data_IF_139441980793
#
_entry.id   IF_139441980793
#
_cell.length_a   1.000
_cell.length_b   1.000
_cell.length_c   1.000
_cell.angle_alpha   90.00
_cell.angle_beta   90.00
_cell.angle_gamma   90.00
#
_symmetry.space_group_name_H-M   'P 1'
#
loop_
_entity.id
_entity.type
_entity.pdbx_description
1 polymer ?
#
# COMPACT_ATOMS: atom_id res chain seq x y z
N UNK A 1 18.78 9.63 -17.17
CA UNK A 1 17.59 9.42 -15.99
C UNK A 1 16.68 10.68 -15.31
N UNK A 2 15.41 10.21 -15.72
CA UNK A 2 14.54 11.61 -15.02
C UNK A 2 14.83 11.87 -13.99
N UNK A 3 14.75 13.26 -13.36
CA UNK A 3 14.48 13.83 -12.19
C UNK A 3 13.32 13.33 -11.54
N UNK A 4 13.39 12.68 -10.14
CA UNK A 4 12.03 12.67 -9.60
C UNK A 4 10.58 13.54 -9.59
N UNK A 5 10.68 14.49 -10.01
CA UNK A 5 9.59 15.64 -10.18
C UNK A 5 9.18 15.03 -11.67
N UNK A 6 9.94 14.34 -12.35
CA UNK A 6 9.82 14.26 -13.68
C UNK A 6 9.05 13.29 -14.05
N UNK A 7 9.42 12.36 -12.78
CA UNK A 7 8.40 11.11 -13.26
C UNK A 7 6.87 10.97 -12.94
N UNK A 8 5.96 10.26 -13.52
CA UNK A 8 5.04 10.22 -13.40
C UNK A 8 4.61 9.45 -12.22
N UNK A 9 4.41 9.81 -10.87
CA UNK A 9 4.50 9.22 -9.87
C UNK A 9 3.97 9.52 -8.82
N UNK A 10 3.35 9.03 -7.81
CA UNK A 10 2.62 9.63 -6.51
C UNK A 10 2.69 8.59 -5.55
N UNK A 11 3.15 9.41 -4.68
CA UNK A 11 3.15 8.36 -3.22
C UNK A 11 2.37 8.60 -2.22
N UNK A 12 2.16 7.78 -1.73
CA UNK A 12 1.12 8.02 -0.05
C UNK A 12 2.24 7.24 1.00
N UNK A 13 2.41 8.25 1.61
CA UNK A 13 3.56 8.26 3.12
C UNK A 13 2.52 7.56 4.53
N UNK A 14 3.77 6.71 5.27
CA UNK A 14 3.14 6.22 6.43
C UNK A 14 2.68 7.22 7.19
N UNK A 15 2.61 8.57 6.89
CA UNK A 15 2.51 9.49 7.60
C UNK A 15 1.39 10.61 7.16
N UNK A 16 0.78 9.85 6.19
CA UNK A 16 -0.02 10.71 5.29
C UNK A 16 0.41 11.71 4.73
N UNK A 17 1.54 12.69 5.43
CA UNK A 17 1.94 14.10 4.86
C UNK A 17 1.20 15.14 4.78
N UNK A 18 0.11 15.32 5.17
CA UNK A 18 -1.37 16.15 4.94
C UNK A 18 -0.74 17.59 5.49
N UNK A 19 -1.22 18.21 4.76
CA UNK A 19 -0.81 19.88 5.14
C UNK A 19 -1.63 20.34 6.28
N UNK A 20 -1.64 20.57 7.57
CA UNK A 20 -2.96 20.50 8.75
C UNK A 20 -3.20 21.69 8.74
N UNK A 21 -2.83 23.07 7.89
CA UNK A 21 -3.74 23.94 7.78
C UNK A 21 -4.59 24.37 6.75
N UNK A 22 -4.56 23.25 5.83
CA UNK A 22 -5.38 23.38 4.38
C UNK A 22 -6.73 22.29 4.72
N UNK A 23 -7.69 22.72 3.94
CA UNK A 23 -8.68 21.90 3.67
C UNK A 23 -8.35 20.68 3.09
N UNK A 24 -9.33 19.40 3.27
CA UNK A 24 -9.44 18.37 2.34
C UNK A 24 -9.05 18.70 1.10
N UNK A 25 -10.15 19.85 0.34
CA UNK A 25 -9.71 20.18 -0.94
C UNK A 25 -8.55 20.54 -1.83
N UNK A 26 -7.85 21.46 -0.47
CA UNK A 26 -6.88 22.00 -0.87
C UNK A 26 -5.81 21.46 -0.67
N UNK A 27 -5.49 20.56 0.35
CA UNK A 27 -5.07 19.01 0.12
C UNK A 27 -5.08 18.30 -1.13
N UNK A 28 -5.95 17.87 -1.37
CA UNK A 28 -6.28 16.93 -2.71
C UNK A 28 -6.16 18.00 -3.69
N UNK A 29 -6.41 19.59 -3.76
CA UNK A 29 -5.86 20.28 -5.27
C UNK A 29 -4.42 20.76 -5.56
N UNK A 30 -3.50 20.46 -3.94
CA UNK A 30 -1.96 21.49 -3.85
C UNK A 30 -1.41 20.91 -5.11
N UNK A 31 -1.03 19.60 -5.15
CA UNK A 31 -0.05 19.41 -6.64
C UNK A 31 -1.03 20.12 -7.78
N UNK A 32 -1.74 19.57 -8.74
CA UNK A 32 -2.52 19.97 -9.45
C UNK A 32 -2.34 21.70 -9.74
N UNK A 33 -2.30 22.90 -8.12
CA UNK A 33 -2.17 23.87 -8.18
C UNK A 33 -1.00 24.45 -8.96
N UNK A 34 0.42 23.76 -8.17
CA UNK A 34 1.58 23.57 -8.61
C UNK A 34 1.83 23.70 -9.66
N UNK A 35 0.95 22.68 -10.75
CA UNK A 35 1.28 22.47 -12.29
C UNK A 35 0.36 23.66 -12.90
N UNK A 36 -0.19 24.41 -12.57
CA UNK A 36 -1.15 25.73 -12.88
C UNK A 36 -2.34 24.55 -13.97
N UNK A 37 -3.13 23.73 -13.31
CA UNK A 37 -3.93 23.17 -14.06
C UNK A 37 -5.20 23.98 -13.60
N UNK A 38 -5.74 24.45 -14.94
CA UNK A 38 -7.43 25.64 -14.41
C UNK A 38 -7.90 24.75 -13.61
N UNK A 39 -8.70 25.56 -12.87
CA UNK A 39 -9.35 25.53 -11.06
C UNK A 39 -10.22 24.67 -11.68
N UNK A 40 -11.19 24.90 -12.97
CA UNK A 40 -12.52 24.05 -13.11
C UNK A 40 -12.00 22.42 -13.68
N UNK A 41 -10.86 22.47 -13.88
CA UNK A 41 -10.49 20.76 -13.94
C UNK A 41 -9.93 20.56 -12.70
N UNK A 42 -9.19 21.17 -11.74
CA UNK A 42 -9.02 21.19 -10.25
C UNK A 42 -10.23 20.95 -9.69
N UNK A 43 -11.68 21.31 -9.60
CA UNK A 43 -12.56 21.09 -9.33
C UNK A 43 -13.00 19.43 -10.07
N UNK A 44 -12.74 19.21 -11.15
CA UNK A 44 -13.79 18.32 -11.63
C UNK A 44 -13.20 17.33 -10.88
N UNK A 45 -11.48 17.15 -11.32
CA UNK A 45 -10.73 16.21 -10.82
C UNK A 45 -10.58 15.72 -8.93
N UNK A 46 -10.87 17.19 -8.37
CA UNK A 46 -11.29 16.57 -6.91
C UNK A 46 -12.30 16.06 -6.54
N UNK A 47 -13.36 16.27 -7.44
CA UNK A 47 -14.64 16.08 -6.82
C UNK A 47 -15.17 14.33 -7.75
N UNK A 48 -14.28 14.18 -8.13
CA UNK A 48 -14.25 12.91 -8.59
C UNK A 48 -13.46 11.61 -7.72
N UNK A 49 -12.45 12.25 -7.51
CA UNK A 49 -11.56 11.52 -6.19
C UNK A 49 -12.61 11.57 -5.29
N UNK A 50 -13.18 12.66 -4.59
CA UNK A 50 -13.86 12.67 -3.58
C UNK A 50 -14.59 11.89 -3.24
N UNK A 51 -15.23 11.29 -4.20
CA UNK A 51 -16.93 10.65 -4.69
C UNK A 51 -16.26 9.16 -4.06
N UNK A 52 -15.07 8.98 -5.31
CA UNK A 52 -15.02 7.47 -4.99
C UNK A 52 -13.95 6.83 -3.67
N UNK A 53 -13.77 8.54 -3.08
CA UNK A 53 -12.89 7.59 -1.80
C UNK A 53 -14.37 8.34 -0.39
N UNK A 54 -15.28 8.66 -1.02
CA UNK A 54 -16.13 9.24 -0.21
C UNK A 54 -15.81 10.15 1.17
N UNK A 55 -15.37 11.47 0.25
CA UNK A 55 -14.83 12.31 1.04
C UNK A 55 -15.66 13.37 0.90
N UNK A 56 -17.08 13.58 -0.23
CA UNK A 56 -17.16 14.33 -0.20
C UNK A 56 -18.13 15.46 0.42
N UNK A 57 -18.56 15.11 1.49
CA UNK A 57 -18.88 16.35 2.70
C UNK A 57 -17.74 16.37 3.79
N UNK A 58 -16.75 16.02 3.17
CA UNK A 58 -15.26 16.36 4.21
C UNK A 58 -14.50 17.73 3.52
N UNK A 59 -14.83 18.08 2.17
CA UNK A 59 -13.51 18.78 1.14
C UNK A 59 -13.28 20.00 2.28
N UNK A 60 -14.74 20.77 3.14
CA UNK A 60 -14.21 22.10 3.43
C UNK A 60 -13.53 21.52 5.14
N UNK A 61 -13.12 20.46 4.62
CA UNK A 61 -12.70 19.99 6.82
C UNK A 61 -11.66 20.02 6.89
N UNK A 62 -10.79 19.99 8.03
CA UNK A 62 -9.00 20.16 8.12
C UNK A 62 -8.34 18.97 8.78
N UNK A 63 -7.36 18.52 8.49
CA UNK A 63 -6.47 16.91 8.80
C UNK A 63 -7.08 16.97 10.31
N UNK A 64 -7.25 17.85 11.12
CA UNK A 64 -7.28 17.87 12.60
C UNK A 64 -8.63 17.13 12.55
N UNK A 65 -9.75 17.46 12.43
CA UNK A 65 -10.79 17.26 12.64
C UNK A 65 -11.70 15.77 11.63
N UNK A 66 -10.35 15.25 11.81
CA UNK A 66 -10.66 13.52 10.78
C UNK A 66 -10.03 12.81 11.54
N UNK A 67 -11.04 11.55 11.28
CA UNK A 67 -10.39 10.21 12.05
C UNK A 67 -9.37 10.00 11.12
N UNK A 68 -8.45 8.51 11.25
CA UNK A 68 -7.41 8.35 10.97
C UNK A 68 -7.52 7.53 9.52
N UNK A 69 -8.86 6.57 9.52
CA UNK A 69 -8.68 6.54 7.97
C UNK A 69 -9.55 7.45 6.98
N UNK A 70 -10.06 8.62 7.84
CA UNK A 70 -10.14 9.67 6.75
C UNK A 70 -9.09 10.26 6.27
N UNK A 71 -8.23 10.46 7.25
CA UNK A 71 -6.69 11.45 6.96
C UNK A 71 -5.96 10.50 5.62
N UNK A 72 -6.19 9.00 5.79
CA UNK A 72 -5.24 8.06 4.65
C UNK A 72 -6.52 8.15 3.10
N UNK A 73 -7.51 8.52 3.46
CA UNK A 73 -8.21 8.90 2.16
C UNK A 73 -8.06 9.86 1.50
N UNK A 74 -7.77 11.14 2.67
CA UNK A 74 -6.98 12.44 1.64
C UNK A 74 -6.31 12.15 1.04
N UNK A 75 -4.96 11.53 1.41
CA UNK A 75 -3.47 11.08 1.19
C UNK A 75 -3.86 10.63 -0.33
N UNK A 76 -4.70 9.53 -0.34
CA UNK A 76 -5.02 8.70 -1.31
C UNK A 76 -5.64 9.29 -2.74
N UNK A 77 -6.43 10.85 -1.88
CA UNK A 77 -6.92 11.71 -2.90
C UNK A 77 -5.92 12.88 -3.43
N UNK A 78 -4.52 13.28 -2.89
CA UNK A 78 -4.01 13.67 -3.28
C UNK A 78 -2.63 12.81 -4.31
N UNK A 79 -2.75 12.05 -4.38
CA UNK A 79 -2.06 11.10 -5.34
C UNK A 79 -2.99 10.80 -6.52
N UNK A 80 -4.51 10.16 -6.47
CA UNK A 80 -5.61 9.98 -7.18
C UNK A 80 -6.15 11.35 -8.25
N UNK A 81 -5.76 11.90 -7.72
CA UNK A 81 -6.40 13.59 -8.83
C UNK A 81 -5.14 13.67 -9.92
N UNK A 82 -3.69 13.45 -9.53
CA UNK A 82 -2.67 13.55 -10.11
C UNK A 82 -3.22 12.21 -11.51
N UNK A 83 -3.85 11.33 -11.25
CA UNK A 83 -3.72 10.30 -12.72
C UNK A 83 -1.96 9.68 -12.96
N UNK A 84 -1.45 9.31 -11.95
CA UNK A 84 -0.24 8.88 -12.38
C UNK A 84 -0.29 7.78 -12.88
N UNK A 85 1.01 7.16 -13.47
CA UNK A 85 1.55 6.15 -14.07
C UNK A 85 1.56 4.88 -13.02
N UNK A 86 2.24 5.49 -12.32
CA UNK A 86 2.63 4.53 -10.89
C UNK A 86 2.30 4.83 -9.43
N UNK A 87 1.82 4.38 -8.65
CA UNK A 87 1.27 4.50 -6.75
C UNK A 87 2.50 3.97 -6.55
N UNK A 88 3.22 4.75 -5.53
CA UNK A 88 4.00 4.16 -4.30
C UNK A 88 3.40 4.33 -2.88
N UNK A 89 3.31 3.16 -2.49
CA UNK A 89 2.52 3.11 -1.22
C UNK A 89 4.02 2.85 -0.17
N UNK A 90 4.22 3.30 1.10
CA UNK A 90 5.01 3.58 1.88
C UNK A 90 4.59 2.83 3.57
N UNK A 91 4.11 1.78 3.49
CA UNK A 91 3.53 1.44 4.85
C UNK A 91 1.96 2.04 4.91
N UNK A 92 0.84 2.29 4.56
CA UNK A 92 -0.04 3.32 4.23
C UNK A 92 -0.92 2.66 4.79
N UNK A 93 -0.97 1.15 5.64
CA UNK A 93 -1.95 0.97 6.75
C UNK A 93 -1.20 1.01 8.19
N UNK A 94 0.30 1.18 8.46
CA UNK A 94 0.34 0.83 9.67
C UNK A 94 0.45 1.17 11.22
N UNK A 95 -0.23 2.77 10.91
CA UNK A 95 -1.16 3.61 11.56
C UNK A 95 -2.21 3.68 12.24
N UNK A 96 -3.05 2.33 11.71
CA UNK A 96 -4.16 2.30 11.58
C UNK A 96 -4.62 0.75 13.10
N UNK A 97 -5.63 1.15 13.31
CA UNK A 97 -6.11 -0.10 14.62
C UNK A 97 -6.36 -1.04 13.67
N UNK A 98 -6.80 -2.52 14.33
CA UNK A 98 -6.89 -3.86 13.09
C UNK A 98 -8.23 -3.65 12.03
N UNK A 99 -9.04 -2.89 13.33
CA UNK A 99 -10.56 -2.70 12.48
C UNK A 99 -10.45 -2.42 10.69
N UNK A 100 -9.88 -0.46 11.65
CA UNK A 100 -9.90 -0.07 10.59
C UNK A 100 -8.86 -0.22 9.23
N UNK A 101 -7.54 -1.13 9.93
CA UNK A 101 -6.75 -1.69 8.39
C UNK A 101 -7.64 -2.75 7.72
N UNK A 102 -8.50 -3.80 8.73
CA UNK A 102 -8.83 -4.51 7.56
C UNK A 102 -9.49 -4.06 6.53
N UNK A 103 -10.65 -3.15 6.93
CA UNK A 103 -11.57 -2.01 6.03
C UNK A 103 -10.79 -1.61 4.99
N UNK A 104 -9.77 -0.40 5.49
CA UNK A 104 -9.12 0.43 4.46
C UNK A 104 -8.32 -0.62 3.39
N UNK A 105 -7.98 -1.78 4.04
CA UNK A 105 -7.13 -2.95 2.69
C UNK A 105 -8.55 -3.32 2.00
N UNK A 106 -9.47 -3.19 2.11
CA UNK A 106 -10.32 -3.77 1.39
C UNK A 106 -10.64 -2.48 0.44
N UNK A 107 -10.70 -1.65 0.85
CA UNK A 107 -11.39 -0.21 0.05
C UNK A 107 -9.76 0.51 -1.03
N UNK A 108 -8.80 -0.16 -0.54
CA UNK A 108 -7.41 0.06 -1.74
C UNK A 108 -7.52 -1.25 -2.61
N UNK A 109 -7.83 -2.52 -2.38
CA UNK A 109 -8.22 -3.57 -2.67
C UNK A 109 -9.12 -2.94 -4.13
N UNK A 110 -10.32 -2.36 -3.91
CA UNK A 110 -11.54 -1.94 -4.68
C UNK A 110 -10.51 -0.94 -5.66
N UNK A 111 -10.26 0.06 -4.82
CA UNK A 111 -9.65 1.25 -5.67
C UNK A 111 -8.96 0.81 -6.75
N UNK A 112 -7.49 -0.32 -6.41
CA UNK A 112 -6.80 -0.65 -7.31
C UNK A 112 -7.41 -1.32 -8.54
N UNK A 113 -8.61 -2.12 -8.58
CA UNK A 113 -9.16 -2.54 -9.59
C UNK A 113 -10.08 -1.55 -10.33
N UNK A 114 -10.70 -0.25 -9.85
CA UNK A 114 -11.22 0.52 -10.41
C UNK A 114 -10.33 1.57 -11.02
N UNK A 115 -9.52 0.87 -10.89
CA UNK A 115 -8.22 2.29 -11.31
C UNK A 115 -7.34 1.78 -12.82
N UNK A 116 -6.84 0.23 -12.03
CA UNK A 116 -6.08 -0.57 -13.17
C UNK A 116 -4.87 0.28 -12.96
N UNK A 117 -4.24 0.98 -12.28
CA UNK A 117 -2.93 1.68 -12.19
C UNK A 117 -1.75 1.07 -11.72
N UNK A 118 -0.77 0.43 -11.97
CA UNK A 118 0.59 0.02 -11.66
C UNK A 118 0.75 0.30 -10.23
N UNK A 119 0.81 -0.41 -8.88
CA UNK A 119 0.78 -0.26 -7.69
C UNK A 119 1.78 -0.53 -7.20
N UNK A 120 2.98 -0.34 -6.56
CA UNK A 120 4.13 -0.81 -5.68
C UNK A 120 3.88 -0.49 -3.69
N UNK A 121 3.42 -1.39 -3.21
CA UNK A 121 3.04 -1.77 -1.93
C UNK A 121 4.36 -2.46 -1.02
N UNK A 122 4.76 -1.31 -0.18
CA UNK A 122 5.66 -1.60 0.92
C UNK A 122 4.61 -1.84 2.11
N UNK A 123 5.07 -3.13 2.65
CA UNK A 123 4.54 -3.47 4.34
C UNK A 123 5.17 -4.36 5.22
N UNK A 124 5.36 -4.37 6.05
CA UNK A 124 5.39 -5.65 6.84
C UNK A 124 4.35 -5.93 7.38
N UNK A 125 2.98 -6.34 7.32
CA UNK A 125 2.09 -7.12 7.46
C UNK A 125 2.33 -8.23 6.23
N UNK A 126 2.25 -9.18 6.64
CA UNK A 126 2.28 -10.54 5.54
C UNK A 126 0.51 -10.43 4.98
N UNK A 127 -0.02 -10.68 6.06
CA UNK A 127 -1.47 -10.25 5.55
C UNK A 127 -2.25 -9.41 4.43
N UNK A 128 -1.26 -8.27 4.52
CA UNK A 128 -1.64 -7.07 3.39
C UNK A 128 -0.88 -7.35 2.07
N UNK A 129 0.55 -8.32 2.40
CA UNK A 129 1.20 -8.29 1.37
C UNK A 129 0.87 -9.48 0.52
N UNK A 130 -0.39 -11.12 1.10
CA UNK A 130 -0.76 -11.39 0.50
C UNK A 130 -2.10 -11.25 0.10
N UNK A 131 -3.03 -10.71 1.10
CA UNK A 131 -4.09 -9.92 0.13
C UNK A 131 -4.14 -9.06 -1.45
N UNK A 132 -3.32 -7.94 -1.13
CA UNK A 132 -3.03 -6.99 -1.72
C UNK A 132 -2.45 -7.47 -3.25
N UNK A 133 -1.43 -8.04 -3.41
CA UNK A 133 -0.58 -8.13 -3.99
C UNK A 133 -0.68 -9.12 -5.09
N UNK A 134 -0.75 -9.07 -6.60
CA UNK A 134 -0.28 -9.91 -7.81
C UNK A 134 0.98 -10.37 -7.65
N UNK A 135 1.89 -9.92 -7.14
CA UNK A 135 3.45 -10.61 -7.04
C UNK A 135 3.28 -9.49 -5.59
N UNK A 136 4.85 -10.41 -5.17
CA UNK A 136 5.23 -9.62 -3.83
C UNK A 136 7.12 -10.61 -4.13
N UNK A 137 7.59 -9.54 -3.11
CA UNK A 137 8.96 -9.43 -3.37
C UNK A 137 9.52 -10.01 -1.43
N UNK A 138 9.66 -10.84 -1.13
CA UNK A 138 10.38 -10.60 0.45
C UNK A 138 11.71 -10.60 0.25
N UNK A 139 11.87 -10.05 0.88
CA UNK A 139 13.26 -8.93 1.55
C UNK A 139 13.85 -8.85 2.81
N UNK A 140 15.10 -9.24 2.91
CA UNK A 140 16.07 -9.42 4.01
C UNK A 140 17.96 -8.86 4.03
N UNK A 141 17.66 -8.01 5.12
CA UNK A 141 18.93 -6.95 5.08
C UNK A 141 19.19 -6.62 3.90
N UNK A 142 18.38 -5.91 2.96
CA UNK A 142 18.25 -5.42 1.79
C UNK A 142 18.43 -5.90 0.78
N UNK A 143 18.82 -7.14 0.48
CA UNK A 143 18.90 -8.34 0.02
C UNK A 143 17.01 -9.26 -0.63
N UNK A 144 16.88 -9.69 -1.89
CA UNK A 144 15.74 -10.29 -2.45
C UNK A 144 16.14 -11.78 -2.16
N UNK A 145 14.94 -12.03 -1.46
CA UNK A 145 14.83 -13.31 -0.86
C UNK A 145 14.35 -14.03 -1.96
N UNK A 146 13.26 -13.67 -2.11
CA UNK A 146 12.10 -14.36 -3.22
C UNK A 146 11.23 -13.48 -3.75
N UNK A 147 10.63 -13.21 -5.14
CA UNK A 147 10.15 -12.85 -5.80
C UNK A 147 9.19 -13.86 -6.71
N UNK A 148 7.90 -13.60 -6.22
CA UNK A 148 6.42 -14.85 -7.34
C UNK A 148 5.27 -13.94 -6.35
N UNK A 149 4.18 -14.84 -6.69
CA UNK A 149 2.87 -14.84 -6.73
C UNK A 149 2.65 -15.18 -4.93
N UNK A 150 2.16 -14.84 -4.03
CA UNK A 150 1.87 -14.69 -2.75
C UNK A 150 1.53 -16.66 -2.60
N UNK A 151 0.56 -16.89 -3.29
CA UNK A 151 0.53 -18.93 -3.50
C UNK A 151 1.81 -19.14 -3.80
N UNK A 152 2.95 -18.96 -4.45
CA UNK A 152 4.49 -19.49 -4.43
C UNK A 152 5.13 -19.02 -3.88
N UNK A 153 5.29 -17.94 -3.25
CA UNK A 153 6.32 -17.69 -2.04
C UNK A 153 5.58 -18.16 -0.50
N UNK A 154 4.34 -18.74 -0.40
CA UNK A 154 3.71 -19.27 0.65
C UNK A 154 4.47 -21.01 0.51
N UNK A 155 3.71 -21.74 -0.77
CA UNK A 155 4.06 -22.94 -0.36
C UNK A 155 5.29 -23.55 -1.06
N UNK A 156 5.97 -22.60 -1.37
CA UNK A 156 7.36 -22.87 -2.24
C UNK A 156 8.48 -21.84 -1.81
N UNK A 157 8.73 -21.66 -0.55
CA UNK A 157 9.93 -20.97 0.32
C UNK A 157 10.86 -21.08 -0.16
N UNK A 158 11.70 -20.19 -0.81
CA UNK A 158 13.21 -20.59 -1.67
C UNK A 158 14.16 -20.23 -0.51
N UNK A 159 13.80 -19.99 0.69
CA UNK A 159 14.74 -19.88 1.53
C UNK A 159 14.19 -20.35 3.10
N UNK A 160 14.72 -20.74 3.73
CA UNK A 160 14.69 -21.13 5.24
C UNK A 160 13.95 -19.88 5.82
N UNK A 161 14.57 -18.71 5.85
CA UNK A 161 14.00 -17.34 6.13
C UNK A 161 12.87 -17.32 5.59
N UNK A 162 12.47 -17.41 4.19
CA UNK A 162 10.97 -17.26 3.63
C UNK A 162 10.15 -17.95 4.19
N UNK A 163 10.43 -19.20 4.24
CA UNK A 163 9.69 -20.38 5.22
C UNK A 163 9.02 -20.14 6.58
N UNK A 164 10.26 -19.34 7.04
CA UNK A 164 9.84 -19.39 8.32
C UNK A 164 8.92 -17.97 8.63
N UNK A 165 9.68 -16.64 7.95
CA UNK A 165 8.55 -15.45 7.58
C UNK A 165 7.57 -15.49 7.17
N UNK A 166 7.01 -16.36 6.40
CA UNK A 166 5.73 -16.26 5.70
C UNK A 166 4.93 -17.56 6.30
N UNK A 167 3.44 -16.70 7.01
CA UNK A 167 2.83 -17.21 7.60
C UNK A 167 2.72 -16.76 8.88
N UNK A 168 1.32 -17.10 9.68
CA UNK A 168 0.65 -17.16 11.01
C UNK A 168 0.08 -17.90 11.28
N UNK A 169 0.61 -19.36 11.95
CA UNK A 169 1.63 -19.46 12.69
C UNK A 169 2.87 -19.78 11.28
N UNK A 170 3.96 -19.94 11.81
CA UNK A 170 5.45 -19.81 10.75
C UNK A 170 5.59 -21.44 10.74
N UNK A 171 6.13 -21.66 9.46
CA UNK A 171 6.37 -23.07 8.98
C UNK A 171 7.30 -23.86 10.06
N UNK A 172 7.36 -25.11 10.49
CA UNK A 172 7.95 -25.66 11.42
C UNK A 172 9.39 -26.23 10.33
N UNK A 173 10.46 -25.75 11.21
CA UNK A 173 11.38 -26.00 10.32
C UNK A 173 12.09 -27.65 11.04
N UNK A 174 12.11 -28.84 10.59
CA UNK A 174 12.84 -29.91 10.95
C UNK A 174 14.01 -30.25 10.78
N UNK A 175 14.86 -29.88 11.52
CA UNK A 175 16.11 -30.33 11.25
C UNK A 175 16.75 -32.43 11.38
N UNK A 176 15.78 -32.84 12.02
CA UNK A 176 15.99 -34.13 12.65
C UNK A 176 14.08 -34.49 12.71
N UNK A 177 14.48 -35.51 11.57
CA UNK A 177 13.13 -36.04 11.80
C UNK A 177 12.98 -37.26 10.63
N UNK A 178 12.26 -38.63 10.96
CA UNK A 178 12.23 -39.65 10.22
C UNK A 178 11.90 -39.39 8.58
N UNK A 179 12.97 -39.91 8.20
CA UNK A 179 13.34 -39.68 6.42
C UNK A 179 14.16 -38.48 5.95
N UNK A 180 14.28 -37.72 7.20
CA UNK A 180 15.14 -36.42 6.58
C UNK A 180 16.84 -36.77 6.39
N UNK A 181 17.17 -36.70 5.52
CA UNK A 181 18.68 -37.04 5.02
C UNK A 181 19.78 -35.64 6.20
N UNK A 182 20.73 -36.11 6.27
CA UNK A 182 21.80 -35.03 7.09
C UNK A 182 22.24 -33.68 5.57
N UNK A 183 21.98 -32.33 6.50
CA UNK A 183 21.87 -31.02 5.78
C UNK A 183 20.65 -30.75 4.93
N UNK A 184 19.40 -31.62 5.17
CA UNK A 184 18.38 -31.49 4.49
C UNK A 184 17.46 -30.67 5.85
N UNK A 185 16.29 -30.05 5.26
CA UNK A 185 15.12 -29.41 6.87
C UNK A 185 14.08 -29.53 6.44
N UNK A 186 13.25 -30.47 6.95
CA UNK A 186 12.05 -30.51 6.43
C UNK A 186 11.04 -29.55 7.19
N UNK A 187 10.12 -29.18 5.89
CA UNK A 187 9.34 -27.91 6.37
C UNK A 187 8.31 -28.25 6.30
N UNK A 188 7.30 -27.69 7.45
CA UNK A 188 6.04 -28.46 7.49
C UNK A 188 4.77 -27.23 8.25
N UNK A 189 3.86 -27.01 7.16
CA UNK A 189 3.05 -25.91 7.35
C UNK A 189 2.16 -26.47 8.50
N UNK A 190 1.94 -25.53 9.31
CA UNK A 190 0.36 -25.57 10.48
C UNK A 190 -0.66 -25.69 9.70
#
# INVERSE_FOLDING_TARGET
>A
DLEPSERDIAMVFQNYALYPHMSVFDNMAYGLKIAKVPKDEIKTRVDKAAKILELGNLLDRKPRDMSGGQRQRVAMGRAIVRQPQVFLFDEPLSNLDAKLRAQTRLEIQKLHRELGITSLFVTHDQVEAMTLAQRMMVMNAGVMEQFGTPEEVYNRPASTFVASFMGSPPMNLLKSAPGVKAGQILGVRP
#
